data_IF_669729993662
#
_entry.id   IF_669729993662
#
_cell.length_a   1.000
_cell.length_b   1.000
_cell.length_c   1.000
_cell.angle_alpha   90.00
_cell.angle_beta   90.00
_cell.angle_gamma   90.00
#
_symmetry.space_group_name_H-M   'P 1'
#
loop_
_entity.id
_entity.type
_entity.pdbx_description
1 polymer ?
#
# COMPACT_ATOMS: atom_id res chain seq x y z
N UNK A 1 -17.65 -32.44 18.71
CA UNK A 1 -17.77 -31.55 17.50
C UNK A 1 -18.23 -30.26 18.08
N UNK A 2 -18.54 -29.68 19.27
CA UNK A 2 -18.88 -28.33 19.91
C UNK A 2 -17.12 -28.01 20.44
N UNK A 3 -16.48 -28.88 20.94
CA UNK A 3 -15.09 -28.25 21.81
C UNK A 3 -13.97 -27.96 20.92
N UNK A 4 -14.03 -28.26 19.20
CA UNK A 4 -12.99 -27.71 18.77
C UNK A 4 -13.31 -25.87 18.40
N UNK A 5 -14.43 -25.53 17.83
CA UNK A 5 -14.99 -24.08 17.24
C UNK A 5 -14.29 -23.31 18.21
N UNK A 6 -14.90 -23.73 19.79
CA UNK A 6 -14.03 -22.39 21.03
C UNK A 6 -12.47 -22.33 20.88
N UNK A 7 -11.73 -23.84 20.50
CA UNK A 7 -10.34 -23.23 20.36
C UNK A 7 -9.71 -22.62 19.14
N UNK A 8 -10.57 -22.65 18.05
CA UNK A 8 -10.21 -21.62 17.11
C UNK A 8 -10.47 -20.49 17.23
N UNK A 9 -11.61 -19.96 17.90
CA UNK A 9 -12.42 -18.51 18.17
C UNK A 9 -11.17 -18.43 19.06
N UNK A 10 -10.74 -18.98 20.52
CA UNK A 10 -9.19 -17.98 21.36
C UNK A 10 -8.21 -17.72 20.41
N UNK A 11 -8.05 -18.59 19.10
CA UNK A 11 -6.92 -18.63 19.11
C UNK A 11 -6.76 -17.19 17.98
N UNK A 12 -7.67 -16.99 17.35
CA UNK A 12 -8.18 -16.05 16.58
C UNK A 12 -8.17 -14.31 17.64
N UNK A 13 -8.54 -14.25 18.53
CA UNK A 13 -8.56 -13.41 19.50
C UNK A 13 -7.28 -12.95 20.26
N UNK A 14 -6.86 -13.88 20.45
CA UNK A 14 -5.18 -14.03 20.67
C UNK A 14 -4.32 -13.72 19.74
N UNK A 15 -4.74 -14.03 18.28
CA UNK A 15 -3.53 -14.03 17.26
C UNK A 15 -3.95 -11.64 16.85
N UNK A 16 -5.07 -11.97 17.08
CA UNK A 16 -5.45 -10.26 17.09
C UNK A 16 -5.19 -9.41 18.33
N UNK A 17 -5.52 -10.06 19.20
CA UNK A 17 -4.50 -8.89 20.74
C UNK A 17 -2.84 -9.00 20.44
N UNK A 18 -2.44 -9.79 20.08
CA UNK A 18 -0.84 -9.94 19.65
C UNK A 18 -0.81 -8.85 19.07
N UNK A 19 -1.44 -8.71 17.73
CA UNK A 19 -1.06 -8.02 16.86
C UNK A 19 -1.61 -6.42 16.99
N UNK A 20 -2.38 -6.10 18.14
CA UNK A 20 -2.57 -4.89 18.83
C UNK A 20 -1.43 -4.38 18.82
N UNK A 21 -0.61 -4.63 20.00
CA UNK A 21 0.75 -4.12 20.57
C UNK A 21 1.74 -4.29 20.22
N UNK A 22 1.89 -4.26 18.89
CA UNK A 22 3.07 -3.89 18.17
C UNK A 22 3.08 -2.11 17.73
N UNK A 23 1.79 -1.64 17.92
CA UNK A 23 2.27 -0.18 17.81
C UNK A 23 2.14 0.71 18.30
N UNK A 24 2.26 0.11 19.95
CA UNK A 24 1.85 0.82 21.24
C UNK A 24 3.03 2.20 21.49
N UNK A 25 4.32 2.19 20.51
CA UNK A 25 5.29 3.09 21.04
C UNK A 25 5.64 4.24 20.09
N UNK A 26 4.43 4.23 18.99
CA UNK A 26 4.56 5.28 17.96
C UNK A 26 3.61 6.53 18.15
N UNK A 27 4.31 7.57 18.43
CA UNK A 27 3.67 8.85 18.20
C UNK A 27 3.24 9.27 16.82
N UNK A 28 1.76 9.45 16.78
CA UNK A 28 1.33 10.05 15.28
C UNK A 28 1.46 11.51 15.18
N UNK A 29 2.12 12.46 14.16
CA UNK A 29 1.79 13.29 13.81
C UNK A 29 1.50 14.00 12.70
N UNK A 30 0.33 14.86 12.63
CA UNK A 30 -0.56 15.11 10.99
C UNK A 30 0.87 16.20 10.53
N UNK A 31 1.08 16.12 9.77
CA UNK A 31 2.05 17.17 9.25
C UNK A 31 1.09 18.76 8.98
N UNK A 32 -0.31 18.69 8.83
CA UNK A 32 -0.98 20.36 9.06
C UNK A 32 -1.11 20.38 10.59
N UNK A 33 -0.91 19.62 11.33
CA UNK A 33 -0.92 20.58 12.43
C UNK A 33 0.38 21.64 13.30
N UNK A 34 -0.59 22.62 13.94
CA UNK A 34 0.56 24.07 13.96
C UNK A 34 1.81 23.66 14.89
N UNK A 35 1.75 22.51 15.38
CA UNK A 35 2.86 21.64 15.90
C UNK A 35 3.88 21.29 15.02
N UNK A 36 3.63 20.70 13.77
CA UNK A 36 4.62 20.79 12.99
C UNK A 36 4.74 21.36 12.02
N UNK A 37 3.30 21.92 11.57
CA UNK A 37 3.79 22.76 10.17
C UNK A 37 2.90 23.60 10.50
N UNK A 38 3.67 24.99 11.10
CA UNK A 38 2.71 26.50 11.67
C UNK A 38 2.45 27.51 10.26
N UNK A 39 1.33 27.92 10.10
CA UNK A 39 1.34 29.24 9.33
C UNK A 39 2.08 29.93 9.74
N UNK A 40 2.74 30.40 10.24
CA UNK A 40 4.20 31.39 10.28
C UNK A 40 4.87 30.85 9.76
N UNK A 41 5.57 29.70 9.73
CA UNK A 41 6.50 29.08 9.98
C UNK A 41 6.90 29.14 10.85
N UNK A 42 6.44 28.80 11.79
CA UNK A 42 7.22 28.93 13.17
C UNK A 42 7.99 28.02 13.59
N UNK A 43 9.02 27.61 14.39
CA UNK A 43 9.74 26.15 14.89
C UNK A 43 9.34 26.00 16.04
N UNK A 44 8.86 25.11 15.72
CA UNK A 44 8.43 23.99 16.95
C UNK A 44 9.03 22.89 17.79
N UNK A 45 9.75 22.81 18.98
CA UNK A 45 10.14 21.44 19.34
C UNK A 45 9.09 20.52 19.80
N UNK A 46 9.74 19.12 20.01
CA UNK A 46 8.63 18.28 19.93
C UNK A 46 9.67 17.27 20.91
N UNK A 47 9.19 16.88 22.68
CA UNK A 47 10.60 16.22 23.02
C UNK A 47 9.34 14.71 22.60
N UNK A 48 10.61 13.99 22.53
CA UNK A 48 10.48 12.22 22.16
C UNK A 48 10.64 11.78 23.80
N UNK A 49 10.13 10.72 24.14
CA UNK A 49 9.71 9.60 25.31
C UNK A 49 10.93 8.44 25.00
N UNK A 50 12.22 8.43 26.21
CA UNK A 50 12.62 7.53 26.25
C UNK A 50 12.18 5.95 25.13
N UNK A 51 12.65 5.68 24.43
CA UNK A 51 12.20 4.69 23.45
C UNK A 51 11.50 4.73 22.70
N UNK A 52 10.50 5.73 22.99
CA UNK A 52 9.67 6.08 21.25
C UNK A 52 10.00 6.44 19.86
N UNK A 53 9.16 6.40 18.93
CA UNK A 53 9.07 6.43 18.14
C UNK A 53 8.13 8.09 17.30
N UNK A 54 8.37 8.73 16.43
CA UNK A 54 7.46 9.35 15.81
C UNK A 54 7.28 9.49 13.85
N UNK A 55 5.98 8.85 14.18
CA UNK A 55 5.47 9.36 12.41
C UNK A 55 4.68 10.97 11.95
N UNK A 56 5.46 11.29 11.02
CA UNK A 56 4.66 12.33 10.79
C UNK A 56 3.95 12.34 9.31
N UNK A 57 2.79 11.79 9.04
CA UNK A 57 2.21 11.79 7.80
C UNK A 57 1.55 13.26 7.46
N UNK A 58 1.37 13.37 5.93
CA UNK A 58 0.32 14.29 5.57
C UNK A 58 -0.84 13.44 5.11
N UNK A 59 -2.05 14.03 5.73
CA UNK A 59 -3.30 13.63 5.45
C UNK A 59 -4.07 14.19 4.42
N UNK A 60 -4.24 15.62 4.27
CA UNK A 60 -5.03 16.39 3.19
C UNK A 60 -4.19 17.84 2.44
N UNK A 61 -2.71 18.04 3.34
CA UNK A 61 -2.13 18.79 2.68
C UNK A 61 -2.04 18.70 1.42
N UNK A 62 -1.83 17.66 0.81
CA UNK A 62 -1.49 17.69 -0.28
C UNK A 62 -2.44 16.95 -1.64
N UNK A 63 -3.50 16.60 -1.22
CA UNK A 63 -5.09 16.66 -1.87
C UNK A 63 -5.42 17.20 -3.27
N UNK A 64 -5.21 18.43 -2.84
CA UNK A 64 -5.28 19.62 -3.82
C UNK A 64 -4.45 20.31 -4.09
N UNK A 65 -3.52 20.09 -5.12
CA UNK A 65 -2.44 20.75 -5.05
C UNK A 65 -2.50 22.25 -5.27
N UNK A 66 -3.42 22.71 -4.80
CA UNK A 66 -3.56 24.26 -5.28
C UNK A 66 -2.56 24.82 -3.65
N UNK A 67 -1.63 24.98 -3.62
CA UNK A 67 -0.20 25.82 -2.82
C UNK A 67 -0.15 26.99 -3.18
N UNK A 68 -1.52 27.65 -2.64
CA UNK A 68 -1.88 29.04 -3.22
C UNK A 68 -0.48 30.41 -2.68
N UNK A 69 0.38 29.67 -1.89
CA UNK A 69 2.06 30.33 -1.15
C UNK A 69 3.17 29.12 -0.93
N UNK A 70 3.83 29.77 -1.03
CA UNK A 70 5.15 29.01 -0.35
C UNK A 70 5.06 28.38 0.92
N UNK A 71 4.95 26.93 1.16
CA UNK A 71 4.90 26.51 2.47
C UNK A 71 6.31 26.04 2.95
N UNK A 72 6.65 26.75 4.41
CA UNK A 72 7.75 26.32 4.86
C UNK A 72 7.60 25.40 6.09
N UNK A 73 7.82 24.47 6.09
CA UNK A 73 7.45 23.76 7.87
C UNK A 73 9.05 23.67 8.20
N UNK A 74 9.24 23.64 9.67
CA UNK A 74 10.26 23.48 10.53
C UNK A 74 9.61 23.18 12.32
N UNK A 75 10.00 22.12 12.28
CA UNK A 75 10.35 21.04 13.15
C UNK A 75 11.54 20.57 14.04
N UNK A 76 11.03 20.27 15.50
CA UNK A 76 12.36 19.37 16.09
C UNK A 76 12.08 18.47 16.81
N UNK A 77 12.59 17.31 16.52
CA UNK A 77 12.57 16.18 17.69
C UNK A 77 13.93 16.15 18.65
N UNK A 78 13.37 16.30 19.78
CA UNK A 78 14.38 16.47 21.05
C UNK A 78 14.27 14.86 21.70
N UNK A 79 15.62 14.27 21.81
CA UNK A 79 15.36 13.19 23.01
C UNK A 79 15.82 13.48 23.77
N UNK A 80 15.65 12.43 25.20
CA UNK A 80 15.92 12.45 26.65
C UNK A 80 17.65 12.26 26.70
N UNK A 81 18.12 12.72 27.45
CA UNK A 81 19.29 12.55 27.88
C UNK A 81 19.82 11.29 27.83
N UNK A 82 21.38 11.13 27.18
CA UNK A 82 21.83 9.84 26.83
C UNK A 82 21.84 9.33 25.79
N UNK A 83 20.46 9.98 24.67
CA UNK A 83 19.97 9.11 23.60
C UNK A 83 20.06 9.83 22.00
N UNK A 84 20.52 8.65 21.09
CA UNK A 84 20.86 9.16 19.98
C UNK A 84 19.59 9.61 19.37
N UNK A 85 18.96 10.06 18.02
CA UNK A 85 18.12 10.17 17.37
C UNK A 85 18.39 10.28 15.83
N UNK A 86 17.53 9.29 15.33
CA UNK A 86 17.75 9.20 13.49
C UNK A 86 16.26 9.46 12.64
N UNK A 87 16.30 10.00 11.76
CA UNK A 87 15.25 10.31 11.08
C UNK A 87 15.37 9.56 9.78
N UNK A 88 14.21 9.38 8.95
CA UNK A 88 14.38 8.38 7.81
C UNK A 88 13.07 9.35 7.23
N UNK A 89 13.14 9.17 5.65
CA UNK A 89 11.95 9.62 4.89
C UNK A 89 11.70 8.09 4.36
N UNK A 90 10.59 7.90 4.84
CA UNK A 90 9.93 6.43 4.53
C UNK A 90 9.43 6.32 2.63
N UNK A 91 8.61 7.55 3.11
CA UNK A 91 7.60 7.84 1.65
C UNK A 91 7.14 9.05 1.50
N UNK A 92 7.84 9.77 0.63
CA UNK A 92 7.99 11.28 -0.02
C UNK A 92 7.26 11.28 -1.74
N UNK A 93 6.78 12.13 -2.38
CA UNK A 93 6.92 12.49 -3.92
C UNK A 93 7.05 14.00 -3.64
N UNK A 94 8.05 14.87 -4.01
CA UNK A 94 8.41 15.87 -4.18
C UNK A 94 9.04 16.37 -5.44
N UNK A 95 8.59 17.54 -6.10
CA UNK A 95 8.33 18.25 -7.22
C UNK A 95 10.27 18.27 -7.68
N UNK A 96 11.05 18.00 -8.62
CA UNK A 96 12.09 18.49 -8.80
C UNK A 96 12.05 18.91 -10.08
N UNK A 97 13.35 19.75 -10.86
CA UNK A 97 13.34 19.77 -12.57
C UNK A 97 14.88 19.49 -12.90
N UNK A 98 15.01 18.45 -13.06
CA UNK A 98 16.62 17.76 -13.53
C UNK A 98 16.86 17.00 -11.79
N UNK A 99 18.05 17.82 -11.82
CA UNK A 99 18.76 17.76 -10.28
C UNK A 99 18.41 18.41 -9.41
N UNK A 100 17.85 19.94 -9.63
CA UNK A 100 17.23 20.79 -8.73
C UNK A 100 16.12 20.11 -7.74
N UNK A 101 16.09 20.47 -6.85
CA UNK A 101 14.63 20.06 -5.91
C UNK A 101 13.98 21.79 -6.09
N UNK A 102 13.07 21.39 -6.44
CA UNK A 102 12.13 22.48 -6.24
C UNK A 102 10.72 22.26 -4.87
N UNK A 103 10.67 21.06 -4.77
CA UNK A 103 9.77 20.87 -2.90
C UNK A 103 11.40 19.93 -2.29
N UNK A 104 11.45 20.26 -1.07
CA UNK A 104 12.61 19.50 -0.17
C UNK A 104 12.38 19.09 0.88
N UNK A 105 13.01 17.69 1.26
CA UNK A 105 12.96 17.67 3.32
C UNK A 105 14.52 17.87 3.16
N UNK A 106 14.91 18.22 4.43
CA UNK A 106 16.45 18.77 4.75
C UNK A 106 16.12 18.40 6.35
N UNK A 107 17.26 17.20 6.68
CA UNK A 107 17.16 17.10 8.20
C UNK A 107 18.58 18.15 8.60
N UNK A 108 18.77 18.31 9.92
CA UNK A 108 19.56 19.35 10.72
C UNK A 108 20.13 19.01 11.94
N UNK A 109 21.49 18.59 12.19
CA UNK A 109 21.33 17.92 13.60
C UNK A 109 22.10 18.86 14.22
N UNK A 110 21.70 18.35 15.92
CA UNK A 110 22.42 19.29 17.18
C UNK A 110 23.85 20.09 16.73
N UNK A 111 24.91 19.62 15.77
CA UNK A 111 26.11 19.89 15.37
C UNK A 111 26.28 21.48 14.49
N UNK A 112 24.75 21.61 13.31
CA UNK A 112 24.43 22.89 13.04
C UNK A 112 24.76 22.12 11.14
N UNK A 113 25.13 20.92 11.24
CA UNK A 113 24.90 19.90 10.02
C UNK A 113 24.10 19.78 9.01
N UNK A 114 23.85 20.42 7.87
CA UNK A 114 22.58 19.73 7.19
C UNK A 114 23.04 19.09 6.12
N UNK A 115 21.85 18.12 5.84
CA UNK A 115 21.65 17.00 5.06
C UNK A 115 21.57 17.62 3.49
N UNK A 116 22.24 17.10 2.61
CA UNK A 116 21.30 17.71 0.87
C UNK A 116 20.43 17.76 1.16
N UNK A 117 19.57 18.37 -0.29
CA UNK A 117 18.00 18.88 -0.26
C UNK A 117 17.67 17.31 -0.81
N UNK A 118 16.50 16.58 -0.50
CA UNK A 118 16.40 15.53 -0.61
C UNK A 118 14.82 15.57 -1.39
N UNK A 119 14.49 15.18 -2.59
CA UNK A 119 13.49 15.42 -3.00
C UNK A 119 13.22 14.42 -4.13
N UNK A 120 11.45 13.96 -4.88
CA UNK A 120 11.94 13.11 -6.05
C UNK A 120 10.70 12.44 -5.46
N UNK A 121 10.16 11.12 -6.11
CA UNK A 121 9.49 9.97 -5.39
C UNK A 121 10.49 9.03 -4.66
N UNK A 122 9.92 8.72 -3.42
CA UNK A 122 10.80 7.78 -2.90
C UNK A 122 9.54 6.46 -2.04
N UNK A 123 9.66 5.50 -2.27
CA UNK A 123 8.98 4.40 -1.40
C UNK A 123 9.59 3.32 -0.88
N UNK A 124 9.97 3.69 0.10
CA UNK A 124 10.93 2.26 0.78
C UNK A 124 10.02 1.52 1.10
N UNK A 125 8.57 1.18 1.21
CA UNK A 125 7.68 0.21 1.27
C UNK A 125 7.99 -0.91 0.61
N UNK A 126 8.46 -0.86 -0.45
CA UNK A 126 9.06 -2.17 -1.40
C UNK A 126 9.96 -2.21 -1.64
N UNK A 127 11.46 -2.12 -0.63
CA UNK A 127 12.33 -2.05 -0.14
C UNK A 127 12.31 -2.71 1.13
N UNK A 128 11.85 -4.39 0.84
CA UNK A 128 11.60 -5.05 2.05
C UNK A 128 12.80 -5.08 2.88
N UNK A 129 13.50 -5.47 2.14
CA UNK A 129 14.91 -6.22 3.28
C UNK A 129 16.12 -6.48 2.12
N UNK A 130 17.20 -5.30 2.28
CA UNK A 130 18.44 -5.54 1.51
C UNK A 130 18.84 -6.41 2.88
N UNK A 131 19.59 -7.15 2.71
CA UNK A 131 20.68 -7.86 3.88
C UNK A 131 21.63 -6.34 4.08
N UNK A 132 21.63 -6.38 5.27
CA UNK A 132 23.09 -5.32 5.74
C UNK A 132 24.11 -5.98 5.37
N UNK A 133 24.80 -5.75 4.67
CA UNK A 133 26.28 -6.43 4.42
C UNK A 133 26.86 -6.59 5.28
N UNK A 134 27.20 -7.68 5.62
CA UNK A 134 28.16 -8.06 6.96
C UNK A 134 28.65 -7.77 6.30
N UNK A 135 30.10 -7.52 7.60
CA UNK A 135 31.14 -6.91 7.96
C UNK A 135 32.30 -7.52 7.28
N UNK A 136 32.68 -7.53 6.02
CA UNK A 136 32.95 -8.00 4.94
C UNK A 136 34.87 -7.84 5.74
N UNK A 137 35.33 -8.70 6.42
CA UNK A 137 37.02 -8.73 6.98
C UNK A 137 37.66 -8.35 5.72
N UNK A 138 37.82 -7.29 5.70
CA UNK A 138 39.25 -6.70 5.12
C UNK A 138 40.04 -6.98 3.51
N UNK A 139 40.22 -6.04 3.33
CA UNK A 139 41.81 -6.19 2.54
C UNK A 139 41.48 -6.41 0.75
N UNK A 140 40.32 -6.23 -0.09
CA UNK A 140 39.91 -5.89 -1.53
C UNK A 140 39.87 -4.65 -1.69
N UNK A 141 40.97 -3.71 -2.09
CA UNK A 141 40.76 -2.17 -2.74
C UNK A 141 40.39 -2.38 -4.16
N UNK A 142 38.79 -2.73 -4.09
CA UNK A 142 38.78 -2.47 -5.91
C UNK A 142 37.80 -1.75 -5.67
N UNK A 143 38.27 -0.24 -6.59
CA UNK A 143 38.13 0.87 -6.83
C UNK A 143 36.45 0.73 -7.50
N UNK A 144 35.41 0.20 -7.13
CA UNK A 144 33.99 -0.15 -7.24
C UNK A 144 33.09 0.87 -6.42
N UNK A 145 33.08 2.28 -6.68
CA UNK A 145 31.86 2.96 -5.52
C UNK A 145 30.32 3.03 -5.84
N UNK A 146 29.67 1.85 -5.95
CA UNK A 146 28.46 1.34 -6.01
C UNK A 146 28.05 1.36 -4.56
N UNK A 147 28.55 2.65 -3.86
CA UNK A 147 27.47 3.49 -2.61
C UNK A 147 26.09 3.57 -2.72
N UNK A 148 25.95 1.98 -2.21
CA UNK A 148 24.59 2.02 -2.17
C UNK A 148 23.90 3.18 -1.73
N UNK A 149 23.32 4.02 -2.48
CA UNK A 149 22.38 5.13 -1.88
C UNK A 149 21.53 5.34 -0.97
N UNK A 150 21.78 4.51 0.08
CA UNK A 150 20.06 3.78 1.13
C UNK A 150 20.45 4.44 2.46
N UNK A 151 21.88 5.32 2.31
CA UNK A 151 22.14 6.23 3.54
C UNK A 151 21.68 7.87 2.74
N UNK A 152 21.32 8.14 1.82
CA UNK A 152 20.82 9.47 1.34
C UNK A 152 19.75 9.90 2.07
N UNK A 153 18.82 8.86 2.38
CA UNK A 153 17.30 9.44 3.21
C UNK A 153 17.30 9.24 4.60
N UNK A 154 18.24 9.51 5.08
CA UNK A 154 18.83 9.06 6.63
C UNK A 154 19.81 10.19 7.39
N UNK A 155 19.21 10.61 8.70
CA UNK A 155 19.78 10.96 9.36
C UNK A 155 20.23 10.81 10.44
N UNK A 156 21.39 10.74 11.11
CA UNK A 156 21.36 10.21 12.96
C UNK A 156 22.22 11.41 13.28
N UNK A 157 21.92 11.54 14.30
CA UNK A 157 22.60 12.37 15.39
C UNK A 157 23.16 11.35 16.80
N UNK A 158 24.38 11.28 16.63
CA UNK A 158 24.46 10.11 17.66
C UNK A 158 24.65 11.18 19.53
N UNK A 159 24.70 9.96 20.38
CA UNK A 159 24.95 10.52 21.15
C UNK A 159 26.46 10.81 21.50
N UNK A 160 26.72 12.58 21.65
CA UNK A 160 27.87 12.98 21.86
C UNK A 160 28.38 12.07 23.41
N UNK A 161 29.21 11.80 23.65
CA UNK A 161 30.21 11.86 24.85
C UNK A 161 31.16 12.82 24.73
N UNK A 162 30.48 13.55 25.57
CA UNK A 162 31.56 15.34 25.67
C UNK A 162 32.74 14.02 26.17
N UNK A 163 34.19 13.86 25.94
CA UNK A 163 35.21 13.41 26.30
C UNK A 163 36.19 14.25 27.20
N UNK A 164 35.35 15.80 27.09
CA UNK A 164 35.96 17.26 27.53
C UNK A 164 35.61 16.53 29.56
N UNK A 165 37.22 16.52 29.76
CA UNK A 165 37.38 16.66 31.25
C UNK A 165 36.82 17.31 31.97
N UNK A 166 36.70 19.17 31.63
CA UNK A 166 36.28 19.62 32.08
C UNK A 166 34.57 20.48 32.27
N UNK A 167 33.66 19.69 31.49
CA UNK A 167 32.02 20.05 31.55
C UNK A 167 31.69 18.46 31.92
N UNK A 168 31.50 18.18 33.50
CA UNK A 168 30.80 16.68 34.29
C UNK A 168 29.89 16.74 33.42
N UNK A 169 28.80 18.35 33.60
CA UNK A 169 27.67 18.11 33.52
C UNK A 169 26.60 18.40 32.41
N UNK A 170 27.63 18.76 31.11
CA UNK A 170 27.12 19.22 29.75
C UNK A 170 26.26 17.78 29.01
N UNK A 171 24.86 17.64 29.24
CA UNK A 171 24.37 16.33 29.19
C UNK A 171 24.04 16.81 27.92
N UNK A 172 24.18 15.87 26.74
CA UNK A 172 24.26 16.57 24.97
C UNK A 172 23.35 15.75 24.70
N UNK A 173 21.96 16.41 24.24
CA UNK A 173 20.74 16.01 24.08
C UNK A 173 20.92 15.86 21.96
N UNK A 174 20.60 15.14 21.56
CA UNK A 174 20.42 14.94 20.24
C UNK A 174 19.20 15.38 19.54
N UNK A 175 19.49 16.16 18.34
CA UNK A 175 18.20 17.15 17.85
C UNK A 175 18.20 16.76 16.61
N UNK A 176 17.26 16.58 16.03
CA UNK A 176 16.82 16.26 14.63
C UNK A 176 15.98 18.04 14.08
N UNK A 177 16.27 19.17 13.38
CA UNK A 177 15.36 19.98 12.60
C UNK A 177 15.45 19.00 11.52
N UNK A 178 13.54 19.04 11.11
CA UNK A 178 13.22 18.70 9.67
C UNK A 178 12.76 20.04 9.31
N UNK A 179 13.27 20.27 8.06
CA UNK A 179 12.94 21.20 7.02
C UNK A 179 12.36 21.01 5.93
N UNK A 180 11.27 21.57 6.03
CA UNK A 180 10.11 20.75 4.28
C UNK A 180 9.64 22.02 3.73
N UNK A 181 10.16 22.11 2.58
CA UNK A 181 9.68 23.74 1.94
C UNK A 181 9.03 23.09 0.31
N UNK A 182 8.10 23.67 0.65
CA UNK A 182 6.81 23.43 -0.24
C UNK A 182 7.29 24.80 -1.87
N UNK A 183 7.50 24.40 -2.85
CA UNK A 183 7.37 25.97 -3.28
C UNK A 183 5.88 26.07 -4.09
N UNK A 184 5.32 27.54 -4.21
CA UNK A 184 3.90 27.81 -4.80
C UNK A 184 4.12 27.22 -6.35
N UNK A 185 6.10 27.12 -6.39
CA UNK A 185 6.21 27.52 -8.19
C UNK A 185 4.95 26.58 -9.10
N UNK A 186 4.73 27.84 -10.37
CA UNK A 186 3.66 26.78 -10.72
C UNK A 186 3.76 25.60 -11.80
N UNK A 187 2.93 24.79 -11.51
CA UNK A 187 2.91 24.20 -12.38
C UNK A 187 2.84 24.32 -13.61
N UNK A 188 2.08 25.55 -14.01
CA UNK A 188 2.22 26.13 -15.54
C UNK A 188 3.30 26.92 -15.58
N UNK A 189 3.56 26.76 -17.08
CA UNK A 189 4.94 28.19 -17.36
C UNK A 189 3.50 28.59 -18.39
N UNK A 190 4.13 29.87 -18.63
CA UNK A 190 3.47 31.09 -19.79
C UNK A 190 3.38 30.39 -21.06
N UNK A 191 3.10 30.32 -21.56
CA UNK A 191 2.50 30.30 -23.08
C UNK A 191 2.22 31.16 -24.29
N UNK A 192 2.68 32.11 -24.79
CA UNK A 192 2.26 33.11 -25.64
C UNK A 192 2.14 34.43 -24.63
N UNK A 193 0.73 35.17 -25.15
CA UNK A 193 -0.06 36.43 -24.61
C UNK A 193 -1.10 36.01 -23.27
N UNK A 194 -0.44 35.63 -22.12
CA UNK A 194 -1.58 35.82 -20.95
C UNK A 194 -2.15 33.95 -20.89
N UNK A 195 -1.73 32.94 -21.78
CA UNK A 195 -1.89 31.91 -21.67
C UNK A 195 -1.12 31.35 -21.15
N UNK A 196 -1.52 29.79 -19.91
CA UNK A 196 -0.71 29.08 -18.96
C UNK A 196 -0.91 27.58 -19.70
N UNK A 197 0.01 26.91 -19.51
CA UNK A 197 -0.33 25.15 -19.76
C UNK A 197 0.68 24.86 -18.91
N UNK A 198 0.29 23.43 -18.46
CA UNK A 198 0.85 22.76 -17.27
C UNK A 198 1.78 22.64 -18.12
N UNK A 199 3.41 21.97 -17.11
CA UNK A 199 4.59 22.31 -17.77
C UNK A 199 4.68 20.50 -18.40
N UNK A 200 3.65 19.53 -17.89
CA UNK A 200 3.62 18.21 -18.28
C UNK A 200 2.97 18.49 -19.70
N UNK A 201 2.23 19.21 -20.34
CA UNK A 201 1.81 19.10 -21.55
C UNK A 201 2.87 20.08 -22.67
N UNK A 202 3.83 20.63 -22.10
CA UNK A 202 4.71 21.06 -22.54
C UNK A 202 5.67 19.96 -23.37
N UNK A 203 6.76 20.19 -24.53
CA UNK A 203 7.44 18.77 -25.31
C UNK A 203 6.54 17.47 -25.13
N UNK A 204 5.33 17.23 -25.06
CA UNK A 204 4.78 16.13 -24.89
C UNK A 204 4.50 15.04 -26.30
N UNK A 205 5.04 16.49 -27.73
CA UNK A 205 4.74 16.55 -29.30
C UNK A 205 3.00 16.46 -29.36
N UNK A 206 2.04 16.90 -28.17
CA UNK A 206 0.81 17.08 -28.24
C UNK A 206 0.72 18.65 -28.29
N UNK A 207 0.35 19.19 -29.55
CA UNK A 207 0.07 20.92 -29.67
C UNK A 207 -1.51 21.03 -29.11
N UNK A 208 -1.28 21.56 -28.06
CA UNK A 208 -2.36 22.08 -27.25
C UNK A 208 -2.66 23.36 -27.37
N UNK A 209 -1.86 24.22 -27.79
CA UNK A 209 -1.66 25.59 -28.17
C UNK A 209 -2.17 25.40 -29.75
N UNK A 210 -2.97 26.51 -30.18
CA UNK A 210 -3.76 27.39 -31.48
C UNK A 210 -2.22 27.83 -31.72
N UNK A 211 -2.27 27.42 -33.43
CA UNK A 211 -1.64 28.05 -34.27
C UNK A 211 -1.25 29.06 -33.74
N UNK A 212 -0.57 30.25 -33.98
CA UNK A 212 0.15 31.91 -33.85
C UNK A 212 -0.38 32.48 -33.25
N UNK A 213 -1.01 31.68 -31.82
CA UNK A 213 -1.12 32.37 -30.20
C UNK A 213 -0.21 31.99 -29.25
N UNK A 214 0.04 30.55 -29.07
CA UNK A 214 1.20 30.54 -28.10
C UNK A 214 1.52 28.91 -28.50
N UNK A 215 2.89 28.98 -28.42
CA UNK A 215 3.55 27.75 -29.01
C UNK A 215 4.08 27.28 -27.51
N UNK A 216 3.55 25.85 -27.22
CA UNK A 216 3.66 25.26 -26.08
C UNK A 216 5.27 23.92 -26.84
N UNK A 217 5.32 23.26 -27.68
CA UNK A 217 6.28 22.97 -28.04
C UNK A 217 7.69 23.27 -28.88
N UNK A 218 8.05 24.78 -28.43
CA UNK A 218 8.72 25.70 -28.69
C UNK A 218 10.25 25.05 -27.69
N UNK A 219 11.16 25.06 -28.66
CA UNK A 219 12.57 25.07 -27.34
C UNK A 219 12.42 23.81 -26.81
N UNK A 220 12.35 22.61 -27.20
CA UNK A 220 11.54 21.32 -26.40
C UNK A 220 13.15 20.43 -27.04
N UNK A 221 13.87 20.39 -25.61
CA UNK A 221 15.35 19.42 -25.98
C UNK A 221 14.68 17.67 -26.43
N UNK A 222 15.28 17.82 -27.44
CA UNK A 222 14.38 16.07 -28.04
C UNK A 222 15.16 15.05 -27.18
N UNK A 223 14.80 14.96 -26.07
CA UNK A 223 15.37 13.57 -25.27
C UNK A 223 13.73 12.26 -24.84
N UNK A 224 14.06 11.71 -25.72
CA UNK A 224 13.42 10.51 -26.27
C UNK A 224 13.11 9.40 -24.78
N UNK A 225 12.58 10.35 -23.84
CA UNK A 225 13.23 9.57 -22.13
C UNK A 225 12.03 9.46 -22.25
N UNK A 226 10.64 9.26 -22.32
CA UNK A 226 9.61 9.43 -21.65
C UNK A 226 9.31 7.47 -22.05
N UNK A 227 9.24 7.08 -20.82
CA UNK A 227 8.90 5.48 -20.88
C UNK A 227 7.31 5.25 -20.96
N UNK A 228 6.67 5.25 -21.92
CA UNK A 228 5.61 4.78 -22.27
C UNK A 228 4.34 3.71 -21.33
N UNK A 229 4.10 4.99 -20.51
CA UNK A 229 3.35 4.13 -19.38
C UNK A 229 2.54 2.92 -20.10
N UNK A 230 3.08 1.50 -20.62
CA UNK A 230 2.09 0.62 -21.56
C UNK A 230 1.15 0.53 -20.47
N UNK A 231 -0.17 0.95 -20.28
CA UNK A 231 -1.51 1.04 -19.51
C UNK A 231 -1.68 -0.37 -20.14
N UNK A 232 -1.59 -1.56 -21.18
CA UNK A 232 -1.32 -2.51 -21.00
C UNK A 232 -0.47 -3.72 -19.75
N UNK A 233 0.53 -3.50 -19.45
CA UNK A 233 1.07 -4.08 -18.91
C UNK A 233 0.94 -4.00 -17.24
N UNK A 234 -0.03 -2.66 -17.00
CA UNK A 234 -0.81 -2.90 -15.81
C UNK A 234 -2.05 -3.55 -15.70
N UNK A 235 -2.44 -4.10 -17.03
CA UNK A 235 -4.06 -4.90 -17.10
C UNK A 235 -3.78 -6.47 -16.89
N UNK A 236 -2.73 -6.83 -17.49
CA UNK A 236 -1.72 -8.21 -17.40
C UNK A 236 -1.74 -8.27 -16.24
N UNK A 237 -1.04 -7.54 -15.36
CA UNK A 237 -0.42 -7.96 -13.70
C UNK A 237 -1.83 -8.22 -12.95
N UNK A 238 -2.99 -7.19 -13.09
CA UNK A 238 -3.93 -7.31 -12.37
C UNK A 238 -5.11 -8.94 -12.79
N UNK A 239 -4.88 -9.23 -14.11
CA UNK A 239 -5.44 -10.27 -14.59
C UNK A 239 -4.73 -11.53 -13.29
N UNK A 240 -3.43 -11.52 -13.30
CA UNK A 240 -3.13 -12.87 -13.15
C UNK A 240 -3.43 -12.72 -11.89
N UNK A 241 -2.64 -12.03 -11.02
CA UNK A 241 -2.89 -11.56 -9.69
C UNK A 241 -4.42 -12.08 -9.21
N UNK A 242 -5.71 -11.96 -9.84
CA UNK A 242 -6.55 -12.31 -9.31
C UNK A 242 -7.02 -14.08 -10.00
N UNK A 243 -6.43 -14.71 -10.74
CA UNK A 243 -6.40 -15.60 -11.21
C UNK A 243 -5.90 -16.60 -10.34
N UNK A 244 -4.96 -16.15 -9.79
CA UNK A 244 -3.77 -16.63 -8.74
C UNK A 244 -4.59 -17.25 -7.47
N UNK A 245 -5.20 -15.82 -6.85
CA UNK A 245 -6.07 -15.64 -5.91
C UNK A 245 -7.22 -16.61 -5.99
N UNK A 246 -8.17 -16.95 -6.80
CA UNK A 246 -8.94 -17.41 -7.35
C UNK A 246 -8.42 -19.03 -6.65
N UNK A 247 -7.77 -19.73 -7.65
CA UNK A 247 -7.03 -20.83 -7.76
C UNK A 247 -6.64 -21.36 -6.19
N UNK A 248 -6.02 -20.41 -5.20
CA UNK A 248 -5.99 -20.92 -3.69
C UNK A 248 -6.85 -20.89 -3.27
N UNK A 249 -7.96 -20.32 -3.39
CA UNK A 249 -9.47 -20.07 -2.77
C UNK A 249 -9.79 -21.61 -2.83
N UNK A 250 -9.99 -21.87 -4.26
CA UNK A 250 -10.63 -23.07 -5.20
C UNK A 250 -10.10 -24.31 -4.50
N UNK A 251 -8.71 -24.44 -4.21
CA UNK A 251 -7.68 -25.56 -3.69
C UNK A 251 -7.81 -25.61 -1.76
N UNK A 252 -7.95 -24.31 -1.29
CA UNK A 252 -8.21 -24.30 0.01
C UNK A 252 -10.02 -24.81 0.29
N UNK A 253 -10.70 -24.49 -0.29
CA UNK A 253 -12.23 -24.74 -0.20
C UNK A 253 -12.19 -26.71 -1.13
N UNK A 254 -11.73 -27.46 -1.77
CA UNK A 254 -11.28 -28.54 -1.29
C UNK A 254 -10.52 -29.38 -0.57
N UNK A 255 -9.49 -28.50 0.24
CA UNK A 255 -9.41 -29.34 1.55
C UNK A 255 -10.20 -28.58 2.52
N UNK A 256 -10.69 -28.14 2.82
CA UNK A 256 -11.97 -28.05 3.57
C UNK A 256 -12.70 -28.68 2.99
N UNK A 257 -13.13 -28.98 2.23
CA UNK A 257 -14.14 -30.05 1.43
C UNK A 257 -13.94 -31.66 1.93
N UNK A 258 -12.48 -32.19 1.81
CA UNK A 258 -11.47 -33.30 2.09
C UNK A 258 -11.77 -33.58 3.66
N UNK A 259 -11.49 -32.41 4.49
CA UNK A 259 -11.70 -32.53 5.54
C UNK A 259 -12.67 -32.65 6.48
N UNK A 260 -14.09 -32.14 6.14
CA UNK A 260 -14.89 -32.39 6.51
C UNK A 260 -16.06 -33.54 6.07
N UNK A 261 -15.19 -34.54 5.23
CA UNK A 261 -15.69 -35.42 4.31
C UNK A 261 -16.98 -35.48 3.87
N UNK A 262 -16.99 -34.39 3.24
CA UNK A 262 -18.46 -34.05 2.44
C UNK A 262 -18.25 -34.02 1.37
N UNK A 263 -16.96 -34.28 0.97
CA UNK A 263 -16.67 -34.49 -0.99
C UNK A 263 -16.48 -36.31 -0.87
N UNK A 264 -17.79 -36.89 -1.37
CA UNK A 264 -17.33 -38.56 -1.22
C UNK A 264 -16.78 -38.44 -2.51
N UNK A 265 -15.28 -38.90 -2.02
CA UNK A 265 -14.22 -39.25 -3.37
C UNK A 265 -13.78 -40.66 -3.29
N UNK A 266 -14.20 -41.74 -2.51
CA UNK A 266 -14.64 -42.96 -2.45
C UNK A 266 -15.50 -43.36 -4.02
N UNK A 267 -15.29 -44.00 -5.09
CA UNK A 267 -16.02 -45.09 -5.89
C UNK A 267 -16.77 -45.45 -5.45
N UNK A 268 -17.11 -45.77 -4.13
CA UNK A 268 -17.86 -46.62 -3.18
C UNK A 268 -19.76 -45.67 -3.37
N UNK A 269 -19.87 -44.36 -3.35
CA UNK A 269 -20.76 -43.31 -3.25
C UNK A 269 -20.82 -43.14 -4.65
N UNK A 270 -20.73 -43.57 -5.66
CA UNK A 270 -21.16 -43.71 -7.42
C UNK A 270 -22.23 -44.83 -7.50
N UNK A 271 -22.34 -45.97 -6.30
CA UNK A 271 -23.38 -46.88 -6.71
C UNK A 271 -24.45 -46.38 -6.17
N UNK A 272 -25.85 -46.86 -6.62
CA UNK A 272 -27.10 -46.60 -6.43
C UNK A 272 -27.49 -46.57 -4.78
N UNK A 273 -26.79 -46.65 -4.03
CA UNK A 273 -27.45 -47.91 -2.90
C UNK A 273 -27.14 -47.41 -1.81
N UNK A 274 -26.27 -46.32 -1.86
CA UNK A 274 -25.88 -45.59 -0.29
C UNK A 274 -26.39 -44.70 0.69
N UNK A 275 -27.89 -45.28 0.17
CA UNK A 275 -28.94 -44.11 0.81
C UNK A 275 -30.21 -45.07 1.41
N UNK A 276 -29.74 -46.19 2.33
CA UNK A 276 -30.92 -46.69 3.84
C UNK A 276 -30.44 -47.21 4.82
N UNK A 277 -30.20 -46.73 6.01
CA UNK A 277 -30.42 -46.92 6.97
C UNK A 277 -30.68 -45.83 7.89
N UNK A 278 -31.46 -45.04 8.65
CA UNK A 278 -31.89 -44.93 9.82
C UNK A 278 -32.47 -45.55 11.00
N UNK A 279 -32.36 -45.93 12.11
CA UNK A 279 -32.62 -45.46 13.04
C UNK A 279 -33.58 -47.62 13.14
N UNK A 280 -33.05 -47.99 14.74
CA UNK A 280 -34.06 -48.49 15.77
C UNK A 280 -33.28 -49.28 16.66
N UNK A 281 -33.82 -48.92 18.36
CA UNK A 281 -33.51 -49.59 19.57
C UNK A 281 -34.61 -50.39 19.92
N UNK A 282 -34.71 -51.44 20.65
CA UNK A 282 -33.88 -52.46 20.98
C UNK A 282 -34.40 -53.64 22.27
N UNK A 283 -33.69 -54.25 22.75
CA UNK A 283 -34.58 -55.68 23.78
C UNK A 283 -34.94 -57.21 23.21
N UNK A 284 -33.78 -57.97 23.77
CA UNK A 284 -34.63 -58.99 24.72
C UNK A 284 -34.18 -60.18 23.68
N UNK A 285 -33.37 -61.01 23.67
CA UNK A 285 -33.16 -62.62 24.26
C UNK A 285 -33.58 -63.66 23.20
N UNK A 286 -33.00 -64.98 23.10
CA UNK A 286 -32.84 -66.06 22.57
C UNK A 286 -33.35 -66.46 21.23
N UNK A 287 -32.21 -67.26 21.25
CA UNK A 287 -32.22 -68.24 20.28
C UNK A 287 -32.64 -68.49 18.63
N UNK A 288 -30.96 -68.65 18.20
CA UNK A 288 -30.48 -70.13 17.58
C UNK A 288 -30.90 -69.61 16.26
N UNK A 289 -30.00 -69.57 15.08
CA UNK A 289 -30.24 -70.96 14.06
C UNK A 289 -30.31 -69.79 12.44
N UNK A 290 -29.72 -69.69 11.77
CA UNK A 290 -29.60 -70.27 10.72
C UNK A 290 -30.52 -70.06 9.28
N UNK A 291 -30.33 -69.43 8.45
CA UNK A 291 -30.25 -69.47 7.01
C UNK A 291 -31.63 -68.63 6.36
N UNK A 292 -31.50 -67.67 6.10
CA UNK A 292 -31.53 -67.62 3.88
C UNK A 292 -33.00 -67.35 3.35
N UNK A 293 -33.28 -66.46 3.51
CA UNK A 293 -33.95 -65.71 2.40
C UNK A 293 -34.51 -64.86 1.93
N UNK A 294 -33.74 -63.89 1.23
CA UNK A 294 -34.39 -63.03 -0.47
C UNK A 294 -35.30 -62.62 -0.26
N UNK A 295 -35.56 -61.21 -0.90
CA UNK A 295 -36.74 -60.07 -0.82
C UNK A 295 -38.03 -60.25 -1.85
N UNK A 296 -38.77 -59.67 -1.59
CA UNK A 296 -39.36 -58.73 -2.71
C UNK A 296 -40.02 -57.23 -2.63
N UNK A 297 -39.65 -56.85 -3.64
CA UNK A 297 -40.16 -54.91 -3.64
C UNK A 297 -41.57 -54.98 -3.94
N UNK A 298 -42.06 -53.89 -3.82
CA UNK A 298 -42.27 -52.41 -4.72
C UNK A 298 -42.60 -51.29 -4.93
N UNK A 299 -41.92 -50.27 -6.17
CA UNK A 299 -42.39 -49.46 -6.26
C UNK A 299 -42.63 -48.18 -5.78
N UNK A 300 -42.48 -46.89 -5.70
CA UNK A 300 -41.92 -45.94 -6.77
C UNK A 300 -43.43 -44.71 -7.01
N UNK A 301 -43.00 -43.40 -6.86
CA UNK A 301 -43.81 -42.25 -7.76
C UNK A 301 -42.96 -41.16 -7.54
N UNK A 302 -42.28 -40.64 -8.23
CA UNK A 302 -42.56 -39.66 -8.94
C UNK A 302 -43.52 -38.77 -8.66
N UNK A 303 -43.36 -37.34 -8.54
CA UNK A 303 -44.04 -36.70 -8.45
C UNK A 303 -42.76 -34.77 -8.73
N UNK A 304 -43.65 -34.47 -10.07
CA UNK A 304 -43.22 -33.34 -11.07
C UNK A 304 -43.77 -32.06 -11.01
N UNK A 305 -42.79 -31.11 -10.71
CA UNK A 305 -42.98 -29.65 -11.42
C UNK A 305 -43.48 -28.73 -11.00
N UNK A 306 -43.02 -27.02 -10.64
CA UNK A 306 -43.94 -26.09 -10.95
C UNK A 306 -42.70 -25.22 -11.51
N UNK A 307 -43.03 -24.42 -12.49
CA UNK A 307 -42.34 -23.35 -13.02
C UNK A 307 -41.71 -21.95 -12.68
N UNK A 308 -40.60 -21.55 -13.54
CA UNK A 308 -39.96 -19.95 -13.00
C UNK A 308 -40.74 -18.44 -13.48
N UNK A 309 -40.89 -17.78 -12.23
CA UNK A 309 -41.65 -17.06 -12.55
C UNK A 309 -40.69 -15.49 -12.79
N UNK A 310 -41.06 -14.69 -13.96
CA UNK A 310 -40.12 -13.29 -14.41
C UNK A 310 -39.35 -12.74 -13.95
N UNK A 311 -38.16 -12.50 -14.04
CA UNK A 311 -37.26 -11.19 -13.86
C UNK A 311 -36.59 -10.26 -14.68
N UNK A 312 -37.11 -8.95 -14.39
CA UNK A 312 -37.04 -7.47 -15.17
C UNK A 312 -35.51 -8.03 -16.15
N UNK A 313 -35.57 -8.19 -17.15
CA UNK A 313 -34.18 -7.56 -18.08
C UNK A 313 -34.14 -6.73 -18.08
N UNK A 314 -33.19 -5.70 -18.05
CA UNK A 314 -32.21 -4.24 -18.43
C UNK A 314 -32.81 -4.10 -19.95
N UNK A 315 -33.31 -2.86 -20.02
CA UNK A 315 -33.63 -2.30 -21.48
C UNK A 315 -32.41 -2.09 -22.40
N UNK A 316 -32.92 -2.92 -23.73
CA UNK A 316 -31.97 -3.13 -24.68
C UNK A 316 -31.37 -1.43 -24.75
N UNK A 317 -29.90 -1.54 -25.56
CA UNK A 317 -28.99 -0.68 -25.67
C UNK A 317 -29.18 0.58 -26.70
N UNK A 318 -30.01 0.04 -27.87
CA UNK A 318 -30.67 0.74 -29.07
C UNK A 318 -31.42 2.00 -28.51
N UNK A 319 -31.79 2.18 -27.45
CA UNK A 319 -32.66 3.12 -27.03
C UNK A 319 -32.02 4.85 -26.24
N UNK A 320 -31.07 4.65 -26.41
CA UNK A 320 -29.84 5.33 -26.00
C UNK A 320 -29.40 6.04 -26.99
N UNK A 321 -29.44 6.37 -28.43
CA UNK A 321 -29.20 7.35 -29.41
C UNK A 321 -30.61 7.28 -30.36
N UNK A 322 -30.62 8.47 -30.67
CA UNK A 322 -31.53 9.30 -31.77
C UNK A 322 -31.14 9.08 -33.00
N UNK A 323 -31.80 8.35 -33.81
CA UNK A 323 -31.85 8.33 -35.13
C UNK A 323 -31.62 9.92 -35.63
N UNK A 324 -30.32 9.87 -36.42
CA UNK A 324 -29.86 11.01 -37.04
C UNK A 324 -30.74 11.30 -38.45
N UNK A 325 -31.80 11.47 -38.31
CA UNK A 325 -32.55 12.27 -39.79
C UNK A 325 -31.62 13.01 -40.78
N UNK A 326 -31.15 11.90 -41.42
CA UNK A 326 -30.09 12.78 -42.29
C UNK A 326 -31.09 13.49 -43.68
N UNK A 327 -31.01 14.92 -43.85
CA UNK A 327 -32.32 15.96 -44.85
C UNK A 327 -30.95 16.05 -46.11
N UNK A 328 -30.38 15.09 -47.09
CA UNK A 328 -29.60 14.81 -47.67
C UNK A 328 -30.42 14.90 -49.17
N UNK A 329 -31.27 15.59 -49.40
CA UNK A 329 -32.40 15.51 -50.75
C UNK A 329 -32.99 16.73 -50.93
N UNK A 330 -32.97 18.03 -51.25
CA UNK A 330 -33.09 19.06 -52.30
C UNK A 330 -31.75 19.81 -52.45
#
# INVERSE_FOLDING_TARGET
MARDAGVVYLLIVIAHLCSCARYANYNEYRLESDRICHILNKKHTLDMLNGAAAIVTPHHMFDRWLVNADRHCRFVFRTGNSEGLFAVVQKMAFRRDGDRCIDYVRFKRSDGHYTKQICGDIDRSQTMYLPVPEPENDSDYTNGSRSYNYDMYAEYDPVRHSVAPWKPWSTEIATIETEIYISKEKEYKLVGQNNCIRKEYLCDKIYNCPVGICLDEENCVVNDRYPKDDTATKVTVGAVTTMILCFIIFVMCLWICKKSQKLCWSSDCAGPNACSRPVSLPDADGGQGSNRAVPTAPMLEVAVSSPVADKDLPPSYDSLFPEQSNPARS
#
